data_IF_928808434025
#
_entry.id   IF_928808434025
#
_cell.length_a   1.000
_cell.length_b   1.000
_cell.length_c   1.000
_cell.angle_alpha   90.00
_cell.angle_beta   90.00
_cell.angle_gamma   90.00
#
_symmetry.space_group_name_H-M   'P 1'
#
loop_
_entity.id
_entity.type
_entity.pdbx_description
1 polymer ?
#
# COMPACT_ATOMS: atom_id res chain seq x y z
N UNK A 1 29.80 8.66 3.82
CA UNK A 1 27.99 8.28 3.80
C UNK A 1 27.61 6.70 3.90
N UNK A 2 27.05 5.74 4.63
CA UNK A 2 26.79 4.57 4.38
C UNK A 2 25.23 4.47 4.60
N UNK A 3 24.33 4.31 3.51
CA UNK A 3 22.92 2.98 3.94
C UNK A 3 23.20 1.73 3.87
N UNK A 4 22.79 1.28 5.45
CA UNK A 4 22.74 -0.58 5.18
C UNK A 4 21.60 -1.08 5.36
N UNK A 5 21.47 -2.19 5.02
CA UNK A 5 20.51 -3.62 5.02
C UNK A 5 20.50 -3.91 6.24
N UNK A 6 19.43 -3.97 7.25
CA UNK A 6 19.98 -4.88 8.68
C UNK A 6 19.14 -5.93 8.50
N UNK A 7 19.63 -6.59 9.27
CA UNK A 7 18.75 -8.17 9.26
C UNK A 7 17.63 -8.33 9.57
N UNK A 8 16.81 -7.31 9.70
CA UNK A 8 15.33 -7.24 10.28
C UNK A 8 15.06 -6.61 8.82
N UNK A 9 15.14 -6.19 7.59
CA UNK A 9 14.89 -5.24 6.45
C UNK A 9 14.63 -6.94 5.55
N UNK A 10 15.93 -7.20 5.97
CA UNK A 10 16.14 -8.44 4.82
C UNK A 10 15.61 -9.98 4.75
N UNK A 11 15.18 -10.36 6.53
CA UNK A 11 14.21 -11.51 6.38
C UNK A 11 13.06 -11.35 7.10
N UNK A 12 12.66 -9.90 7.69
CA UNK A 12 11.52 -9.61 8.49
C UNK A 12 10.44 -9.36 7.05
N UNK A 13 11.11 -8.15 6.55
CA UNK A 13 10.21 -7.54 5.69
C UNK A 13 9.89 -7.88 4.40
N UNK A 14 11.11 -8.53 3.56
CA UNK A 14 11.27 -8.85 2.09
C UNK A 14 10.29 -10.01 2.12
N UNK A 15 10.38 -11.11 2.85
CA UNK A 15 10.26 -12.23 3.29
C UNK A 15 8.85 -12.93 3.86
N UNK A 16 8.28 -11.98 5.02
CA UNK A 16 7.40 -12.20 5.41
C UNK A 16 5.96 -11.16 4.84
N UNK A 17 6.45 -9.95 4.48
CA UNK A 17 5.27 -9.18 4.34
C UNK A 17 5.20 -9.76 3.01
N UNK A 18 5.79 -10.51 1.59
CA UNK A 18 5.70 -11.27 0.81
C UNK A 18 4.45 -12.73 1.10
N UNK A 19 5.16 -13.14 1.40
CA UNK A 19 4.39 -14.03 2.34
C UNK A 19 2.88 -14.01 3.01
N UNK A 20 2.51 -13.41 3.84
CA UNK A 20 1.75 -12.23 4.54
C UNK A 20 0.90 -11.90 2.79
N UNK A 21 1.71 -11.44 1.88
CA UNK A 21 0.55 -11.10 0.80
C UNK A 21 0.03 -11.78 0.11
N UNK A 22 0.66 -13.18 0.12
CA UNK A 22 0.63 -14.27 -1.15
C UNK A 22 -0.84 -15.37 -0.16
N UNK A 23 -0.24 -15.20 1.17
CA UNK A 23 -1.62 -16.24 2.16
C UNK A 23 -2.61 -15.06 2.11
N UNK A 24 -2.85 -13.54 1.92
CA UNK A 24 -4.07 -12.76 2.06
C UNK A 24 -4.38 -13.32 0.36
N UNK A 25 -4.01 -13.11 -0.87
CA UNK A 25 -4.42 -13.47 -2.04
C UNK A 25 -5.20 -14.70 -2.27
N UNK A 26 -4.36 -16.09 -1.49
CA UNK A 26 -4.93 -17.06 -1.25
C UNK A 26 -6.34 -16.97 -0.61
N UNK A 27 -6.16 -17.15 0.33
CA UNK A 27 -7.74 -16.60 0.85
C UNK A 27 -8.36 -16.11 0.38
N UNK A 28 -8.27 -14.76 -0.18
CA UNK A 28 -9.29 -14.07 -1.19
C UNK A 28 -9.97 -15.05 -2.39
N UNK A 29 -9.01 -15.75 -2.74
CA UNK A 29 -8.93 -16.81 -4.26
C UNK A 29 -10.29 -17.62 -3.49
N UNK A 30 -9.67 -18.46 -2.32
CA UNK A 30 -10.99 -19.08 -1.83
C UNK A 30 -12.08 -19.03 -1.93
N UNK A 31 -11.75 -17.45 -1.23
CA UNK A 31 -13.82 -16.94 -1.31
C UNK A 31 -14.25 -16.63 -2.21
N UNK A 32 -13.44 -16.50 -3.29
CA UNK A 32 -13.93 -16.31 -5.11
C UNK A 32 -14.71 -17.50 -5.46
N UNK A 33 -13.64 -18.63 -5.25
CA UNK A 33 -13.89 -19.82 -6.00
C UNK A 33 -14.86 -20.57 -5.18
N UNK A 34 -15.40 -20.55 -4.32
CA UNK A 34 -16.67 -20.78 -3.17
C UNK A 34 -18.09 -19.88 -3.61
N UNK A 35 -17.55 -18.94 -4.12
CA UNK A 35 -18.95 -17.80 -4.80
C UNK A 35 -19.32 -17.53 -6.16
N UNK A 36 -18.34 -18.07 -6.93
CA UNK A 36 -18.43 -18.21 -8.40
C UNK A 36 -19.38 -18.54 -8.74
N UNK A 37 -20.03 -19.87 -8.51
CA UNK A 37 -21.01 -19.65 -9.26
C UNK A 37 -22.56 -18.92 -9.11
N UNK A 38 -22.57 -18.18 -8.08
CA UNK A 38 -23.81 -17.03 -7.35
C UNK A 38 -23.57 -15.89 -8.70
N UNK A 39 -22.66 -15.22 -8.97
CA UNK A 39 -22.23 -14.12 -9.60
C UNK A 39 -22.80 -14.18 -11.59
N UNK A 40 -22.96 -12.87 -11.77
CA UNK A 40 -23.08 -13.12 -13.35
C UNK A 40 -21.38 -12.93 -14.13
N UNK A 41 -21.52 -13.70 -14.91
CA UNK A 41 -20.32 -14.02 -16.11
C UNK A 41 -19.84 -13.05 -16.21
N UNK A 42 -19.89 -11.56 -16.21
CA UNK A 42 -19.50 -10.78 -16.30
C UNK A 42 -18.48 -10.58 -15.22
N UNK A 43 -18.81 -10.32 -14.09
CA UNK A 43 -18.50 -10.13 -12.85
C UNK A 43 -17.12 -11.64 -12.30
N UNK A 44 -17.50 -12.61 -12.72
CA UNK A 44 -16.56 -13.48 -12.81
C UNK A 44 -15.51 -13.57 -13.26
N UNK A 45 -15.56 -13.37 -14.46
CA UNK A 45 -14.64 -13.15 -15.98
C UNK A 45 -13.61 -11.71 -15.49
N UNK A 46 -14.05 -10.73 -14.47
CA UNK A 46 -13.48 -9.68 -14.37
C UNK A 46 -12.46 -9.89 -12.90
N UNK A 47 -13.26 -10.65 -12.08
CA UNK A 47 -12.41 -11.53 -10.93
C UNK A 47 -11.13 -12.07 -11.16
N UNK A 48 -11.59 -13.41 -12.02
CA UNK A 48 -10.46 -14.25 -12.86
C UNK A 48 -9.30 -13.47 -12.79
N UNK A 49 -9.68 -12.43 -13.89
CA UNK A 49 -8.76 -11.43 -14.36
C UNK A 49 -8.08 -11.13 -13.37
N UNK A 50 -8.40 -10.45 -12.43
CA UNK A 50 -7.95 -9.35 -11.18
C UNK A 50 -7.10 -10.25 -10.35
N UNK A 51 -7.86 -11.88 -10.33
CA UNK A 51 -6.31 -12.82 -9.51
C UNK A 51 -5.59 -13.12 -10.07
N UNK A 52 -5.66 -13.55 -11.35
CA UNK A 52 -4.69 -14.06 -12.19
C UNK A 52 -3.48 -12.76 -12.37
N UNK A 53 -3.77 -11.54 -12.35
CA UNK A 53 -2.96 -10.36 -12.30
C UNK A 53 -2.25 -10.32 -11.41
N UNK A 54 -2.92 -10.59 -9.69
CA UNK A 54 -2.48 -10.66 -8.32
C UNK A 54 -1.19 -11.90 -8.26
N UNK A 55 -1.53 -12.77 -8.94
CA UNK A 55 -0.52 -13.68 -8.83
C UNK A 55 0.08 -13.74 -9.74
N UNK A 56 0.29 -13.81 -10.57
CA UNK A 56 1.68 -12.92 -11.61
C UNK A 56 2.34 -11.96 -11.34
N UNK A 57 1.75 -10.97 -10.74
CA UNK A 57 2.56 -10.28 -10.01
C UNK A 57 3.28 -10.78 -8.67
N UNK A 58 2.43 -11.17 -7.66
CA UNK A 58 3.00 -11.94 -6.76
C UNK A 58 4.29 -12.71 -7.27
N UNK A 59 4.13 -13.83 -8.68
CA UNK A 59 5.19 -14.03 -8.72
C UNK A 59 6.45 -13.29 -9.18
N UNK A 60 6.38 -12.20 -10.18
CA UNK A 60 6.73 -11.08 -10.39
C UNK A 60 8.22 -10.33 -9.49
N UNK A 61 7.13 -10.24 -7.88
CA UNK A 61 7.88 -9.70 -6.93
C UNK A 61 8.69 -10.78 -6.26
N UNK A 62 8.66 -12.25 -6.58
CA UNK A 62 9.56 -12.99 -5.84
C UNK A 62 10.73 -12.77 -5.61
N UNK A 63 11.18 -12.98 -4.20
CA UNK A 63 12.32 -12.55 -3.52
C UNK A 63 13.95 -13.09 -3.96
N UNK A 64 14.63 -12.55 -4.20
CA UNK A 64 16.08 -13.24 -4.48
C UNK A 64 16.92 -12.79 -3.34
N UNK A 65 17.31 -13.35 -2.71
CA UNK A 65 18.39 -13.57 -1.20
C UNK A 65 19.36 -12.55 -1.15
N UNK A 66 19.36 -11.88 -2.73
CA UNK A 66 20.62 -11.10 -2.26
C UNK A 66 19.95 -9.57 -2.93
N UNK A 67 19.90 -8.69 -2.79
CA UNK A 67 19.05 -7.91 -3.28
C UNK A 67 19.82 -6.13 -3.09
N UNK A 68 20.30 -5.32 -3.87
CA UNK A 68 20.76 -4.21 -3.20
C UNK A 68 19.31 -3.78 -2.59
N UNK A 69 20.02 -2.36 -2.07
CA UNK A 69 19.04 -1.44 -1.23
C UNK A 69 18.18 -1.14 -2.17
N UNK A 70 18.16 -0.69 -3.47
CA UNK A 70 17.30 -0.45 -4.66
C UNK A 70 16.30 -1.49 -4.89
N UNK A 71 16.92 -2.91 -5.05
CA UNK A 71 16.19 -3.75 -5.12
C UNK A 71 15.20 -4.19 -4.07
N UNK A 72 15.58 -3.90 -2.27
CA UNK A 72 14.91 -3.86 -1.10
C UNK A 72 13.77 -2.69 -1.80
N UNK A 73 13.75 -1.34 -1.60
CA UNK A 73 13.35 -0.51 -1.78
C UNK A 73 12.08 -0.76 -3.07
N UNK A 74 12.14 -1.09 -3.90
CA UNK A 74 11.57 -1.23 -5.07
C UNK A 74 10.31 -2.66 -4.63
N UNK A 75 10.92 -3.52 -4.25
CA UNK A 75 10.30 -4.87 -3.40
C UNK A 75 9.40 -4.22 -2.22
N UNK A 76 9.30 -3.25 -1.76
CA UNK A 76 8.54 -2.57 -0.52
C UNK A 76 7.36 -1.38 -1.05
N UNK A 77 7.91 -1.42 -2.22
CA UNK A 77 7.00 -0.58 -3.15
C UNK A 77 6.14 -1.01 -4.01
N UNK A 78 6.63 -2.36 -4.62
CA UNK A 78 5.24 -3.20 -5.20
C UNK A 78 4.94 -3.82 -4.19
N UNK A 79 4.88 -4.50 -3.08
CA UNK A 79 4.53 -5.01 -1.65
C UNK A 79 3.41 -3.95 -1.56
N UNK A 80 3.37 -2.94 -1.19
CA UNK A 80 2.57 -2.46 -0.67
C UNK A 80 1.29 -2.27 -1.50
N UNK A 81 1.29 -1.88 -2.95
CA UNK A 81 0.81 -1.87 -4.11
C UNK A 81 0.31 -3.28 -4.30
N UNK A 82 0.56 -4.65 -4.17
CA UNK A 82 -0.15 -6.08 -3.71
C UNK A 82 -0.66 -5.93 -2.06
N UNK A 83 -0.46 -5.34 -1.46
CA UNK A 83 -1.30 -5.68 0.47
C UNK A 83 -2.37 -4.39 -0.45
N UNK A 84 -2.28 -3.06 -1.15
CA UNK A 84 -3.72 -2.73 -1.11
C UNK A 84 -4.62 -2.80 -2.01
N UNK A 85 -4.23 -3.73 -3.27
CA UNK A 85 -4.89 -4.74 -4.50
C UNK A 85 -5.85 -5.93 -3.37
N UNK A 86 -4.75 -6.22 -2.84
CA UNK A 86 -5.43 -7.42 -1.90
C UNK A 86 -6.84 -7.51 -1.44
N UNK A 87 -6.64 -5.86 -0.37
CA UNK A 87 -7.68 -5.45 0.38
C UNK A 87 -8.93 -4.85 -0.28
N UNK A 88 -8.72 -4.31 -1.68
CA UNK A 88 -9.58 -4.19 -2.38
C UNK A 88 -10.06 -5.24 -3.58
N UNK A 89 -9.61 -6.45 -3.56
CA UNK A 89 -10.28 -7.37 -3.81
C UNK A 89 -11.43 -8.30 -2.88
N UNK A 90 -11.00 -7.88 -1.43
CA UNK A 90 -11.44 -8.34 -0.14
C UNK A 90 -13.01 -7.31 -0.33
N UNK A 91 -12.48 -6.24 -0.35
CA UNK A 91 -13.88 -5.35 -0.75
C UNK A 91 -14.87 -5.73 -1.97
N UNK A 92 -14.47 -6.12 -2.82
CA UNK A 92 -15.24 -6.41 -4.23
C UNK A 92 -15.91 -7.70 -3.91
N UNK A 93 -15.14 -8.55 -3.18
CA UNK A 93 -15.96 -9.94 -2.56
C UNK A 93 -16.86 -9.69 -1.89
N UNK A 94 -16.30 -8.90 -0.72
CA UNK A 94 -17.63 -8.87 0.09
C UNK A 94 -18.81 -7.74 -0.24
N UNK A 95 -18.43 -7.25 -1.85
CA UNK A 95 -19.71 -6.21 -1.93
C UNK A 95 -20.60 -6.87 -3.06
N UNK A 96 -20.30 -8.17 -3.39
CA UNK A 96 -20.86 -9.34 -4.24
C UNK A 96 -22.56 -9.10 -3.90
N UNK A 97 -22.47 -9.77 -2.58
CA UNK A 97 -24.13 -9.49 -1.63
C UNK A 97 -24.27 -8.18 -1.31
N UNK A 98 -24.26 -7.28 -2.02
CA UNK A 98 -24.57 -5.89 -1.85
C UNK A 98 -25.01 -5.22 -3.48
N UNK A 99 -24.78 -6.47 -4.35
CA UNK A 99 -25.32 -6.35 -5.73
C UNK A 99 -24.63 -5.22 -6.90
N UNK A 100 -24.71 -5.67 -8.06
CA UNK A 100 -23.58 -5.46 -9.07
C UNK A 100 -23.22 -3.49 -9.16
N UNK A 101 -24.48 -2.88 -8.94
CA UNK A 101 -23.82 -1.50 -9.27
C UNK A 101 -22.97 -1.12 -7.45
N UNK A 102 -22.88 -1.60 -6.47
CA UNK A 102 -22.31 -1.61 -5.77
C UNK A 102 -20.52 -1.91 -5.95
N UNK A 103 -20.73 -3.10 -7.01
CA UNK A 103 -19.39 -3.81 -6.99
C UNK A 103 -18.78 -3.00 -7.69
N UNK A 104 -19.46 -2.45 -9.36
CA UNK A 104 -19.03 -1.50 -10.13
C UNK A 104 -18.74 -0.10 -9.67
N UNK A 105 -19.63 0.46 -8.41
CA UNK A 105 -18.83 1.41 -8.00
C UNK A 105 -17.80 1.75 -7.07
N UNK A 106 -17.25 0.76 -6.56
CA UNK A 106 -16.25 -0.02 -5.47
C UNK A 106 -15.09 0.38 -6.73
N UNK A 107 -15.00 -0.65 -8.03
CA UNK A 107 -13.96 -0.53 -8.68
C UNK A 107 -13.56 0.91 -9.41
N UNK A 108 -14.98 1.66 -9.66
CA UNK A 108 -14.91 3.13 -10.06
C UNK A 108 -14.00 4.05 -8.79
N UNK A 109 -14.55 4.32 -7.81
CA UNK A 109 -14.38 4.67 -6.83
C UNK A 109 -12.49 4.58 -6.48
N UNK A 110 -11.69 3.09 -6.57
CA UNK A 110 -10.76 2.86 -6.57
C UNK A 110 -9.72 3.62 -7.84
N UNK A 111 -10.68 3.17 -8.76
CA UNK A 111 -9.74 3.45 -10.16
C UNK A 111 -9.42 5.30 -10.23
N UNK A 112 -10.44 5.79 -9.79
CA UNK A 112 -10.42 7.49 -9.69
C UNK A 112 -9.19 7.77 -8.67
N UNK A 113 -9.31 7.27 -7.55
CA UNK A 113 -8.25 7.46 -6.33
C UNK A 113 -7.02 7.14 -7.25
N UNK A 114 -6.67 5.93 -7.04
CA UNK A 114 -5.57 5.58 -7.86
C UNK A 114 -4.78 6.50 -9.01
N UNK A 115 -5.72 7.07 -9.58
CA UNK A 115 -5.42 7.74 -11.11
C UNK A 115 -5.22 9.19 -10.20
N UNK A 116 -5.73 9.74 -9.54
CA UNK A 116 -5.47 11.30 -8.51
C UNK A 116 -4.43 11.19 -8.05
N UNK A 117 -4.20 9.75 -7.04
CA UNK A 117 -2.40 9.68 -6.60
C UNK A 117 -1.65 9.62 -7.15
N UNK A 118 -1.74 9.11 -8.54
CA UNK A 118 -0.44 8.89 -9.30
C UNK A 118 -0.36 10.17 -9.76
N UNK A 119 -1.24 11.00 -10.51
CA UNK A 119 -1.03 12.18 -11.02
C UNK A 119 -0.16 13.19 -9.66
N UNK A 120 -0.88 13.43 -8.68
CA UNK A 120 -0.51 14.35 -7.30
C UNK A 120 0.90 13.70 -6.54
N UNK A 121 1.39 12.34 -6.82
CA UNK A 121 3.00 12.31 -6.93
C UNK A 121 3.71 12.65 -7.68
N UNK A 122 3.19 12.17 -9.14
CA UNK A 122 3.79 12.74 -10.45
C UNK A 122 4.67 14.48 -10.02
N UNK A 123 3.34 15.49 -9.75
CA UNK A 123 3.75 16.65 -9.16
C UNK A 123 4.44 16.96 -8.39
N UNK A 124 4.01 15.93 -7.06
CA UNK A 124 5.41 16.15 -5.89
C UNK A 124 6.68 15.81 -6.38
N UNK A 125 7.23 14.61 -6.88
CA UNK A 125 8.39 14.32 -7.29
C UNK A 125 8.94 15.40 -8.34
N UNK A 126 8.29 15.95 -8.96
CA UNK A 126 9.02 17.27 -9.83
C UNK A 126 9.55 18.31 -9.22
N UNK A 127 8.81 18.85 -6.99
CA UNK A 127 9.05 19.45 -6.32
C UNK A 127 10.17 19.17 -5.86
N UNK A 128 11.03 20.50 -5.77
CA UNK A 128 12.36 20.76 -5.29
C UNK A 128 12.35 20.37 -3.55
N UNK A 129 10.93 20.36 -3.12
CA UNK A 129 11.13 20.73 -1.24
C UNK A 129 11.16 19.53 -0.75
N UNK A 130 10.96 18.23 -1.34
CA UNK A 130 11.23 16.65 -0.86
C UNK A 130 12.40 16.43 -0.74
N UNK A 131 12.88 16.68 -2.12
CA UNK A 131 14.01 16.45 -2.72
C UNK A 131 15.11 16.52 -1.22
N UNK A 132 14.95 18.35 -1.15
CA UNK A 132 16.11 18.79 -0.39
C UNK A 132 15.79 17.62 0.84
N UNK A 133 14.43 17.27 1.44
CA UNK A 133 14.10 17.18 2.92
C UNK A 133 14.85 15.80 2.86
N UNK A 134 14.76 14.72 1.70
CA UNK A 134 15.22 13.32 1.43
C UNK A 134 16.74 13.69 1.63
N UNK A 135 17.22 14.74 0.80
CA UNK A 135 18.78 15.21 0.72
C UNK A 135 19.54 15.55 2.13
N UNK A 136 18.69 16.12 2.83
CA UNK A 136 19.61 16.83 4.11
C UNK A 136 18.63 15.48 5.18
N UNK A 137 18.00 14.49 5.16
CA UNK A 137 17.99 13.59 5.90
C UNK A 137 18.85 12.34 5.51
N UNK A 138 19.11 12.35 4.36
CA UNK A 138 20.20 11.50 4.00
C UNK A 138 21.65 11.71 4.16
N UNK A 139 22.05 12.69 4.45
CA UNK A 139 23.24 13.82 4.44
C UNK A 139 23.56 13.91 6.11
N UNK A 140 22.19 13.81 7.08
CA UNK A 140 22.49 14.06 8.57
C UNK A 140 23.33 13.25 8.87
N UNK A 141 22.93 11.83 8.97
CA UNK A 141 24.08 10.71 10.02
C UNK A 141 24.95 9.93 8.74
N UNK A 142 26.10 9.92 9.60
CA UNK A 142 27.45 8.87 8.93
C UNK A 142 26.64 7.22 8.37
N UNK A 143 26.03 6.94 9.19
CA UNK A 143 25.33 5.36 9.07
C UNK A 143 23.51 5.64 8.86
N UNK A 144 22.78 5.05 8.22
CA UNK A 144 21.59 5.31 8.26
C UNK A 144 20.97 3.65 7.83
N UNK A 145 19.69 3.25 8.57
CA UNK A 145 19.53 1.90 8.11
C UNK A 145 18.15 2.12 7.76
N UNK A 146 17.66 1.17 6.37
CA UNK A 146 17.02 1.68 5.07
C UNK A 146 15.84 1.71 5.44
N UNK A 147 15.45 1.10 6.83
CA UNK A 147 13.63 0.53 7.34
C UNK A 147 13.81 2.67 8.51
N UNK A 148 14.95 3.24 8.64
CA UNK A 148 14.73 4.46 9.25
C UNK A 148 14.51 5.73 8.82
N UNK A 149 15.21 5.22 7.04
CA UNK A 149 15.24 6.09 6.03
C UNK A 149 13.83 6.11 5.30
N UNK A 150 12.97 5.08 5.36
CA UNK A 150 11.61 5.20 5.01
C UNK A 150 10.72 6.34 6.48
N UNK A 151 11.09 6.27 6.92
CA UNK A 151 10.00 6.94 8.15
C UNK A 151 10.73 8.12 8.24
N UNK A 152 12.19 8.70 8.01
CA UNK A 152 12.64 9.87 7.99
C UNK A 152 11.63 10.89 7.60
N UNK A 153 11.02 10.94 6.66
CA UNK A 153 10.34 11.65 5.92
C UNK A 153 9.09 12.21 6.79
N UNK A 154 8.49 11.07 7.48
CA UNK A 154 7.19 11.19 8.10
C UNK A 154 8.27 11.92 9.38
N UNK A 155 8.91 11.78 10.09
CA UNK A 155 8.72 12.44 11.21
C UNK A 155 9.02 13.93 10.90
N UNK A 156 10.13 13.99 9.97
CA UNK A 156 10.61 15.61 9.42
C UNK A 156 9.28 16.45 9.24
N UNK A 157 8.14 16.02 7.98
CA UNK A 157 6.82 16.76 7.67
C UNK A 157 5.67 16.48 8.37
N UNK A 158 5.32 15.45 9.34
CA UNK A 158 4.24 15.80 9.82
C UNK A 158 4.54 15.91 11.76
N UNK A 159 5.65 15.86 12.38
CA UNK A 159 6.27 15.94 13.66
C UNK A 159 5.14 14.83 14.26
N UNK A 160 4.19 13.90 13.80
CA UNK A 160 3.49 12.92 14.14
C UNK A 160 4.23 11.41 14.63
N UNK A 161 3.87 10.95 15.37
CA UNK A 161 4.94 9.84 15.83
C UNK A 161 3.69 8.58 15.25
N UNK A 162 4.56 7.53 15.14
CA UNK A 162 3.87 5.93 14.25
C UNK A 162 2.30 5.48 14.81
N UNK A 163 2.61 6.39 16.22
CA UNK A 163 1.18 6.12 17.11
C UNK A 163 -0.17 6.69 17.00
N UNK A 164 0.08 8.18 16.50
CA UNK A 164 -0.89 8.83 16.03
C UNK A 164 -1.55 8.49 14.55
N UNK A 165 -0.56 8.11 13.66
CA UNK A 165 -1.32 7.50 12.69
C UNK A 165 -2.50 5.94 13.16
N UNK A 166 -1.95 5.05 13.21
CA UNK A 166 -2.41 4.02 14.10
C UNK A 166 -3.63 4.29 14.93
N UNK A 167 -3.20 5.43 15.89
CA UNK A 167 -4.48 5.71 16.71
C UNK A 167 -5.98 6.54 15.57
N UNK A 168 -5.36 7.08 14.51
CA UNK A 168 -6.35 7.72 13.84
C UNK A 168 -7.03 7.07 13.21
N UNK A 169 -6.47 6.18 12.45
CA UNK A 169 -7.29 4.85 11.84
C UNK A 169 -8.12 4.42 12.58
N UNK A 170 -7.62 3.90 14.07
CA UNK A 170 -7.74 3.02 14.72
C UNK A 170 -9.40 4.04 15.37
N UNK A 171 -8.97 5.10 15.88
CA UNK A 171 -10.24 5.99 16.01
C UNK A 171 -11.10 6.55 14.72
N UNK A 172 -10.98 6.49 13.60
CA UNK A 172 -12.09 6.69 12.74
C UNK A 172 -12.74 5.47 12.64
N UNK A 173 -12.17 3.91 13.01
CA UNK A 173 -12.93 3.25 12.88
C UNK A 173 -13.82 2.60 14.14
N UNK A 174 -13.29 3.41 15.14
CA UNK A 174 -14.16 3.15 16.48
C UNK A 174 -15.49 4.72 16.42
N UNK A 175 -14.92 5.54 16.01
CA UNK A 175 -15.96 6.97 15.65
C UNK A 175 -16.76 6.56 14.32
N UNK A 176 -16.53 5.70 13.49
CA UNK A 176 -17.55 5.11 12.28
C UNK A 176 -18.89 4.03 13.11
N UNK A 177 -18.21 3.17 13.63
CA UNK A 177 -18.78 2.20 14.11
C UNK A 177 -19.72 2.70 15.32
N UNK A 178 -19.40 3.61 16.39
CA UNK A 178 -20.34 4.69 17.22
C UNK A 178 -21.58 5.16 16.52
N UNK A 179 -20.74 6.02 15.68
CA UNK A 179 -21.81 7.01 15.09
C UNK A 179 -22.88 5.56 13.84
N UNK A 180 -22.27 4.92 13.68
CA UNK A 180 -23.11 3.82 12.83
C UNK A 180 -23.99 3.18 13.86
N UNK A 181 -23.41 2.27 14.80
CA UNK A 181 -24.46 2.13 16.04
C UNK A 181 -25.14 2.96 16.86
N UNK A 182 -24.93 4.25 17.03
CA UNK A 182 -25.88 5.31 18.08
C UNK A 182 -26.23 6.14 17.45
N UNK A 183 -26.32 6.25 16.01
CA UNK A 183 -27.01 7.80 15.03
C UNK A 183 -28.22 6.67 14.23
N UNK A 184 -27.99 5.68 13.64
CA UNK A 184 -28.80 5.18 12.57
C UNK A 184 -29.67 3.63 12.88
N UNK A 185 -29.31 3.53 14.07
CA UNK A 185 -29.95 1.95 14.38
C UNK A 185 -30.25 0.82 13.30
N UNK A 186 -29.24 0.52 13.17
CA UNK A 186 -28.85 -0.18 11.50
C UNK A 186 -29.06 -1.11 11.49
N UNK A 187 -30.06 -1.84 10.59
CA UNK A 187 -30.69 -3.25 10.22
C UNK A 187 -29.40 -4.25 10.32
N UNK A 188 -29.65 -5.25 10.24
CA UNK A 188 -28.44 -6.29 9.92
C UNK A 188 -28.24 -6.57 8.50
N UNK A 189 -29.53 -6.07 8.20
CA UNK A 189 -28.67 -5.87 6.19
C UNK A 189 -27.92 -4.38 5.92
N UNK A 190 -27.45 -3.74 6.86
CA UNK A 190 -26.46 -2.85 6.61
C UNK A 190 -25.17 -3.03 7.09
N UNK A 191 -25.44 -4.14 7.88
CA UNK A 191 -23.83 -4.43 8.98
C UNK A 191 -22.83 -5.35 7.75
N UNK A 192 -23.65 -5.50 6.06
CA UNK A 192 -22.55 -6.43 5.14
C UNK A 192 -22.50 -5.00 4.49
N UNK A 193 -23.13 -4.20 4.57
CA UNK A 193 -22.64 -3.14 3.92
C UNK A 193 -21.29 -2.35 3.94
N UNK A 194 -21.43 -2.07 5.31
CA UNK A 194 -19.69 -1.83 6.40
C UNK A 194 -18.55 -2.62 5.51
N UNK A 195 -18.34 -3.58 5.91
CA UNK A 195 -17.30 -4.90 5.58
C UNK A 195 -16.37 -4.12 4.57
N UNK A 196 -16.96 -4.06 3.35
CA UNK A 196 -16.70 -3.54 1.60
C UNK A 196 -16.02 -2.26 2.11
N UNK A 197 -17.02 -1.29 2.89
CA UNK A 197 -16.10 0.32 2.74
C UNK A 197 -14.95 0.28 3.65
N UNK A 198 -14.83 -0.97 4.57
CA UNK A 198 -13.54 -0.91 5.52
C UNK A 198 -12.69 -1.15 4.68
N UNK A 199 -12.83 -2.18 4.12
CA UNK A 199 -11.30 -2.82 3.20
C UNK A 199 -11.32 -1.73 1.83
N UNK A 200 -11.87 -1.26 1.69
CA UNK A 200 -11.80 -0.08 0.31
C UNK A 200 -11.33 0.83 0.91
N UNK A 201 -11.18 1.43 2.12
CA UNK A 201 -11.07 2.60 2.93
C UNK A 201 -9.33 1.96 3.34
N UNK A 202 -9.24 0.72 3.78
CA UNK A 202 -8.06 0.32 4.17
C UNK A 202 -6.79 0.56 2.92
N UNK A 203 -7.52 -0.12 1.87
CA UNK A 203 -7.01 -0.33 0.17
C UNK A 203 -6.41 1.38 -0.05
N UNK A 204 -7.04 1.96 -0.11
CA UNK A 204 -6.80 3.53 -0.01
C UNK A 204 -6.20 4.30 0.69
N UNK A 205 -6.07 3.70 2.15
CA UNK A 205 -5.14 4.42 3.09
C UNK A 205 -3.69 3.49 2.77
N UNK A 206 -3.50 2.62 2.42
CA UNK A 206 -2.46 2.10 2.06
C UNK A 206 -2.00 2.90 1.00
N UNK A 207 -2.33 3.16 0.05
CA UNK A 207 -1.97 4.20 -1.54
C UNK A 207 -1.24 5.35 -1.31
N UNK A 208 -2.22 5.73 0.29
CA UNK A 208 -2.08 7.39 0.09
C UNK A 208 -1.02 7.60 1.27
N UNK A 209 -0.66 6.71 1.55
CA UNK A 209 0.51 6.73 2.97
C UNK A 209 1.93 5.87 2.29
N UNK A 210 1.80 4.97 1.78
CA UNK A 210 3.08 4.66 0.72
C UNK A 210 3.49 5.78 0.15
N UNK A 211 3.21 6.90 -0.54
CA UNK A 211 3.37 7.92 -1.42
C UNK A 211 4.97 8.89 -0.32
N UNK A 212 4.76 9.01 0.71
CA UNK A 212 5.99 9.58 1.47
C UNK A 212 7.07 8.42 2.07
N UNK A 213 6.14 7.50 2.12
CA UNK A 213 7.28 6.37 3.41
C UNK A 213 8.04 4.99 2.20
N UNK A 214 7.22 5.23 1.13
CA UNK A 214 7.92 4.43 -0.08
C UNK A 214 8.42 4.90 -0.64
N UNK A 215 7.25 5.46 -2.12
CA UNK A 215 7.63 6.22 -3.38
C UNK A 215 8.88 6.67 -3.37
N UNK A 216 8.65 8.18 -2.50
CA UNK A 216 9.73 9.13 -2.83
C UNK A 216 11.51 9.05 -2.08
N UNK A 217 10.79 7.90 -1.00
CA UNK A 217 12.40 7.28 -1.18
C UNK A 217 13.15 6.64 -2.38
N UNK A 218 12.17 5.44 -2.31
CA UNK A 218 12.62 4.69 -3.86
C UNK A 218 13.09 5.59 -4.83
N UNK A 219 12.57 6.40 -5.34
CA UNK A 219 12.75 7.39 -6.39
C UNK A 219 13.85 7.95 -6.43
N UNK A 220 14.14 8.51 -4.45
CA UNK A 220 15.73 9.13 -4.34
C UNK A 220 16.83 8.38 -4.20
N UNK A 221 16.57 7.02 -4.21
CA UNK A 221 17.79 5.94 -4.01
C UNK A 221 18.56 5.61 -5.62
N UNK A 222 17.14 5.56 -6.43
CA UNK A 222 16.75 5.86 -7.94
C UNK A 222 18.04 6.22 -8.35
N UNK A 223 17.63 7.67 -8.33
CA UNK A 223 18.18 8.87 -9.04
C UNK A 223 19.69 8.82 -8.45
N UNK A 224 20.18 8.83 -7.03
CA UNK A 224 21.06 8.37 -6.41
C UNK A 224 21.93 7.52 -6.93
N UNK A 225 21.74 5.85 -7.77
CA UNK A 225 21.97 5.65 -7.95
C UNK A 225 22.62 5.66 -9.64
N UNK A 226 21.31 6.15 -9.91
CA UNK A 226 21.57 6.53 -11.23
C UNK A 226 22.71 7.17 -11.71
N UNK A 227 23.01 8.43 -10.81
CA UNK A 227 23.43 10.07 -10.94
C UNK A 227 25.10 9.64 -10.69
N UNK A 228 26.19 9.77 -11.27
CA UNK A 228 27.74 9.80 -10.67
C UNK A 228 27.75 11.09 -10.19
N UNK A 229 27.65 12.01 -10.42
CA UNK A 229 27.28 13.54 -9.94
C UNK A 229 27.16 13.67 -8.52
N UNK A 230 26.14 13.16 -8.26
CA UNK A 230 25.06 13.18 -6.85
C UNK A 230 26.25 12.16 -6.36
N UNK A 231 26.47 10.84 -6.09
CA UNK A 231 27.84 10.47 -5.72
C UNK A 231 29.45 11.23 -5.50
N UNK A 232 29.84 11.79 -6.15
CA UNK A 232 30.89 12.69 -6.25
C UNK A 232 31.15 14.03 -4.99
N UNK A 233 29.62 14.60 -5.68
CA UNK A 233 29.52 16.14 -4.81
C UNK A 233 29.28 15.87 -3.07
N UNK A 234 29.69 14.48 -2.41
CA UNK A 234 29.34 14.15 -1.03
C UNK A 234 30.34 12.96 -0.84
N UNK A 235 31.32 12.50 -1.70
CA UNK A 235 32.40 11.58 -1.20
C UNK A 235 33.85 12.72 -1.26
#
# INVERSE_FOLDING_TARGET
>A
MSLKLSDFDCKYFVKNHFIMNLVLGFLTFLIFFSSISANSDLINFLLTLAFIFYFSFCVYIRVKSKSSILDYARHRYLSCYLSSFCFFLLSLLVALDLGDFYFFGYIFIYFVLFVFIWFYNRIELRSNTYWSLLDEAFFSKDDIELYDFFFLISKHKYKTSNLSVIAAIVISQIAFVFTMNGFLKISPAYESSILPGVFLFISCFIIINMRLHVIFPYYFLKQYEDDESMRNLHN
#
